data_IF_993898168485
#
_entry.id   IF_993898168485
#
_cell.length_a   1.000
_cell.length_b   1.000
_cell.length_c   1.000
_cell.angle_alpha   90.00
_cell.angle_beta   90.00
_cell.angle_gamma   90.00
#
_symmetry.space_group_name_H-M   'P 1'
#
loop_
_entity.id
_entity.type
_entity.pdbx_description
1 polymer ?
#
# COMPACT_ATOMS: atom_id res chain seq x y z
N UNK A 1 15.07 11.04 2.58
CA UNK A 1 15.23 9.73 2.31
C UNK A 1 14.89 9.09 0.97
N UNK A 2 15.29 7.72 -0.04
CA UNK A 2 15.02 7.67 -0.74
C UNK A 2 14.33 6.28 -0.49
N UNK A 3 13.41 6.30 -1.64
CA UNK A 3 12.29 5.56 -2.07
C UNK A 3 12.63 4.44 -3.35
N UNK A 4 12.09 3.37 -3.86
CA UNK A 4 12.67 3.05 -5.08
C UNK A 4 11.34 1.95 -4.82
N UNK A 5 10.63 2.29 -6.11
CA UNK A 5 9.96 1.05 -7.04
C UNK A 5 10.47 0.45 -8.17
N UNK A 6 9.60 -1.14 -8.05
CA UNK A 6 10.37 -2.01 -9.34
C UNK A 6 8.39 -2.14 -9.66
N UNK A 7 8.56 -2.49 -11.19
CA UNK A 7 7.24 -2.83 -12.04
C UNK A 7 7.21 -3.80 -12.24
N UNK A 8 6.59 -4.73 -12.78
CA UNK A 8 6.52 -5.69 -12.93
C UNK A 8 5.00 -6.41 -13.67
N UNK A 9 4.93 -6.73 -15.05
CA UNK A 9 3.61 -7.53 -15.64
C UNK A 9 3.71 -9.06 -14.90
N UNK A 10 2.46 -9.41 -14.91
CA UNK A 10 2.16 -11.30 -14.90
C UNK A 10 2.53 -11.59 -16.03
N UNK A 11 2.61 -11.42 -17.21
CA UNK A 11 2.56 -12.00 -18.46
C UNK A 11 3.70 -11.72 -18.58
N UNK A 12 4.42 -10.96 -18.41
CA UNK A 12 6.41 -10.66 -18.44
C UNK A 12 6.85 -11.77 -17.29
N UNK A 13 6.63 -12.15 -15.98
CA UNK A 13 6.85 -12.45 -15.40
C UNK A 13 6.86 -14.18 -15.40
N UNK A 14 5.51 -14.46 -16.40
CA UNK A 14 5.16 -15.81 -17.06
C UNK A 14 6.27 -16.11 -18.23
N UNK A 15 7.03 -15.16 -18.95
CA UNK A 15 8.19 -15.13 -20.27
C UNK A 15 9.41 -15.50 -19.27
N UNK A 16 9.60 -14.78 -18.45
CA UNK A 16 10.89 -14.59 -17.61
C UNK A 16 10.32 -14.89 -16.06
N UNK A 17 10.58 -15.67 -15.09
CA UNK A 17 10.20 -15.94 -13.74
C UNK A 17 11.39 -15.74 -13.31
N UNK A 18 13.08 -15.39 -13.21
CA UNK A 18 13.69 -15.20 -12.94
C UNK A 18 14.20 -14.03 -12.56
N UNK A 19 13.52 -12.57 -13.51
CA UNK A 19 13.59 -11.25 -13.74
C UNK A 19 13.62 -10.75 -12.67
N UNK A 20 12.65 -10.84 -11.79
CA UNK A 20 12.14 -10.03 -10.65
C UNK A 20 12.97 -10.51 -9.61
N UNK A 21 13.69 -11.81 -8.99
CA UNK A 21 14.67 -11.92 -8.31
C UNK A 21 15.68 -11.66 -8.63
N UNK A 22 16.30 -11.20 -10.11
CA UNK A 22 17.72 -10.16 -10.29
C UNK A 22 17.38 -9.23 -9.96
N UNK A 23 16.19 -7.94 -10.45
CA UNK A 23 15.97 -7.04 -10.04
C UNK A 23 16.30 -6.61 -8.54
N UNK A 24 15.52 -7.88 -7.85
CA UNK A 24 15.97 -7.45 -6.32
C UNK A 24 17.09 -7.40 -5.80
N UNK A 25 17.98 -8.18 -6.42
CA UNK A 25 19.14 -8.36 -5.51
C UNK A 25 20.33 -7.37 -6.54
N UNK A 26 19.69 -6.80 -7.85
CA UNK A 26 20.53 -5.85 -8.55
C UNK A 26 20.16 -4.38 -7.43
N UNK A 27 19.02 -4.08 -6.72
CA UNK A 27 18.63 -2.84 -6.14
C UNK A 27 18.79 -2.68 -4.54
N UNK A 28 19.59 -4.28 -4.03
CA UNK A 28 20.15 -4.17 -2.85
C UNK A 28 19.26 -3.58 -1.46
N UNK A 29 20.25 -3.39 -0.80
CA UNK A 29 19.59 -2.66 0.75
C UNK A 29 19.39 -1.01 0.19
N UNK A 30 20.19 -0.50 -1.08
CA UNK A 30 20.39 0.87 -1.25
C UNK A 30 19.34 1.84 -0.52
N UNK A 31 17.87 1.50 -0.78
CA UNK A 31 17.13 2.23 -0.52
C UNK A 31 16.03 1.72 1.13
N UNK A 32 15.90 2.80 1.82
CA UNK A 32 14.85 2.44 2.85
C UNK A 32 13.32 1.98 2.81
N UNK A 33 12.98 2.42 1.83
CA UNK A 33 11.64 2.25 1.26
C UNK A 33 11.23 1.52 -0.26
N UNK A 34 10.93 0.21 -0.42
CA UNK A 34 11.40 -0.61 -1.34
C UNK A 34 9.47 -1.21 -1.76
N UNK A 35 9.36 -0.56 -3.02
CA UNK A 35 8.01 -1.07 -3.52
C UNK A 35 8.04 -1.92 -4.70
N UNK A 36 7.06 -2.96 -4.89
CA UNK A 36 6.83 -3.67 -5.99
C UNK A 36 5.64 -3.72 -6.44
N UNK A 37 5.39 -3.09 -7.89
CA UNK A 37 4.23 -2.78 -8.34
C UNK A 37 3.72 -4.13 -9.19
N UNK A 38 3.26 -4.84 -8.92
CA UNK A 38 2.58 -6.05 -10.06
C UNK A 38 1.45 -5.92 -10.74
N UNK A 39 1.05 -5.50 -12.19
CA UNK A 39 0.19 -5.32 -12.76
C UNK A 39 -0.21 -6.76 -13.05
N UNK A 40 -1.94 -6.71 -12.61
CA UNK A 40 -2.29 -8.42 -13.11
C UNK A 40 -3.35 -8.25 -14.92
N UNK A 41 -2.44 -8.78 -15.51
CA UNK A 41 -3.05 -8.78 -17.10
C UNK A 41 -3.14 -9.70 -17.50
N UNK A 42 -3.31 -11.12 -16.82
CA UNK A 42 -3.44 -12.58 -17.31
C UNK A 42 -4.79 -13.38 -16.30
N UNK A 43 -5.38 -13.52 -17.10
CA UNK A 43 -6.51 -14.38 -16.15
C UNK A 43 -6.49 -15.77 -14.99
N UNK A 44 -5.55 -16.20 -14.81
CA UNK A 44 -4.62 -16.91 -14.28
C UNK A 44 -3.60 -16.57 -13.56
N UNK A 45 -3.92 -15.69 -12.63
CA UNK A 45 -3.59 -14.97 -11.53
C UNK A 45 -2.74 -15.67 -10.54
N UNK A 46 -3.25 -16.76 -9.67
CA UNK A 46 -3.04 -17.23 -8.60
C UNK A 46 -1.50 -17.72 -8.57
N UNK A 47 -1.01 -18.26 -9.68
CA UNK A 47 0.27 -19.05 -9.18
C UNK A 47 1.34 -17.92 -9.48
N UNK A 48 1.46 -16.81 -10.49
CA UNK A 48 2.55 -15.74 -10.66
C UNK A 48 2.39 -14.98 -9.57
N UNK A 49 0.80 -14.43 -9.08
CA UNK A 49 0.98 -13.78 -7.99
C UNK A 49 1.61 -14.83 -6.49
N UNK A 50 1.10 -16.40 -6.39
CA UNK A 50 1.76 -16.74 -5.38
C UNK A 50 3.58 -16.48 -4.82
N UNK A 51 4.17 -16.80 -6.49
CA UNK A 51 5.56 -16.14 -6.67
C UNK A 51 6.14 -15.19 -6.07
N UNK A 52 5.40 -14.21 -7.13
CA UNK A 52 5.69 -12.91 -6.93
C UNK A 52 5.71 -12.44 -5.02
N UNK A 53 4.46 -12.61 -4.43
CA UNK A 53 4.31 -12.73 -3.36
C UNK A 53 5.46 -13.12 -2.59
N UNK A 54 5.80 -14.71 -2.76
CA UNK A 54 6.94 -14.91 -2.03
C UNK A 54 8.65 -14.56 -2.34
N UNK A 55 8.59 -13.71 -3.35
CA UNK A 55 9.90 -13.39 -3.50
C UNK A 55 9.95 -11.67 -2.69
N UNK A 56 8.81 -10.73 -3.16
CA UNK A 56 8.58 -9.69 -2.58
C UNK A 56 8.71 -9.85 -0.43
N UNK A 57 8.24 -11.03 0.03
CA UNK A 57 8.12 -11.57 1.26
C UNK A 57 9.44 -11.84 2.07
N UNK A 58 10.24 -12.24 0.65
CA UNK A 58 11.95 -12.94 1.63
C UNK A 58 12.62 -11.67 1.01
N UNK A 59 11.95 -10.54 0.60
CA UNK A 59 13.17 -9.46 0.47
C UNK A 59 12.98 -7.84 1.14
N UNK A 60 11.82 -8.08 2.07
CA UNK A 60 11.16 -7.19 2.87
C UNK A 60 10.61 -5.82 1.89
N UNK A 61 9.75 -6.27 0.88
CA UNK A 61 9.01 -5.29 0.19
C UNK A 61 8.08 -4.91 -0.17
N UNK A 62 7.56 -4.02 -0.09
CA UNK A 62 6.11 -4.13 -0.03
C UNK A 62 5.44 -3.88 -1.87
N UNK A 63 4.28 -5.10 -1.77
CA UNK A 63 3.82 -5.36 -2.40
C UNK A 63 2.56 -4.75 -3.04
N UNK A 64 2.71 -4.19 -4.21
CA UNK A 64 1.30 -3.01 -4.85
C UNK A 64 0.83 -4.22 -6.17
N UNK A 65 -1.22 -4.12 -5.94
CA UNK A 65 -1.80 -4.93 -7.52
C UNK A 65 -1.99 -3.65 -7.69
N UNK A 66 -1.75 -4.01 -9.25
CA UNK A 66 -3.07 -2.99 -9.93
C UNK A 66 -3.33 -3.95 -11.48
N UNK A 67 -4.39 -3.62 -11.36
CA UNK A 67 -5.45 -4.35 -12.32
C UNK A 67 -5.47 -3.39 -13.78
N UNK A 68 -5.32 -2.36 -13.40
CA UNK A 68 -4.60 -1.50 -14.75
C UNK A 68 -3.52 -0.58 -14.65
N UNK A 69 -2.81 -0.50 -15.80
CA UNK A 69 -1.78 0.44 -16.09
C UNK A 69 -2.41 1.96 -15.51
N UNK A 70 -3.64 2.62 -15.47
CA UNK A 70 -3.68 3.99 -15.11
C UNK A 70 -3.57 3.47 -13.43
N UNK A 71 -4.06 2.75 -12.58
CA UNK A 71 -4.07 2.14 -11.32
C UNK A 71 -2.47 2.27 -11.07
N UNK A 72 -1.81 1.52 -11.74
CA UNK A 72 0.01 1.66 -11.39
C UNK A 72 0.79 2.82 -11.29
N UNK A 73 -0.04 3.71 -12.47
CA UNK A 73 0.14 5.46 -12.56
C UNK A 73 0.10 6.04 -11.30
N UNK A 74 -1.29 5.39 -11.06
CA UNK A 74 -1.82 6.28 -9.39
C UNK A 74 -1.06 5.77 -8.12
N UNK A 75 -0.55 4.57 -8.42
CA UNK A 75 0.17 4.36 -7.15
C UNK A 75 1.96 5.32 -7.14
N UNK A 76 2.14 5.17 -7.99
CA UNK A 76 3.25 5.98 -8.14
C UNK A 76 3.18 7.42 -7.77
N UNK A 77 2.20 7.97 -8.46
CA UNK A 77 1.94 9.46 -7.93
C UNK A 77 1.59 9.45 -6.49
N UNK A 78 0.65 8.65 -6.33
CA UNK A 78 0.79 8.50 -4.39
C UNK A 78 2.17 8.19 -3.58
N UNK A 79 3.03 7.58 -3.83
CA UNK A 79 4.24 7.25 -3.65
C UNK A 79 4.84 8.15 -3.37
N UNK A 80 4.57 9.23 -4.32
CA UNK A 80 5.48 10.09 -4.68
C UNK A 80 5.18 11.92 -3.69
N UNK A 81 4.04 11.87 -3.71
CA UNK A 81 3.35 12.48 -2.61
C UNK A 81 3.42 12.80 -1.47
N UNK A 82 3.89 11.16 -0.98
CA UNK A 82 4.26 10.68 0.34
C UNK A 82 5.59 10.70 0.60
N UNK A 83 6.26 10.75 -0.22
CA UNK A 83 7.74 10.62 -0.38
C UNK A 83 8.33 11.56 0.51
N UNK A 84 7.41 13.00 1.29
CA UNK A 84 8.26 13.82 2.29
C UNK A 84 7.23 13.74 3.22
N UNK A 85 5.80 13.28 3.78
CA UNK A 85 4.71 13.66 4.27
C UNK A 85 4.97 13.34 5.49
N UNK A 86 5.17 13.73 6.70
CA UNK A 86 5.44 13.45 8.36
C UNK A 86 4.13 12.44 8.73
N UNK A 87 4.51 11.89 9.72
CA UNK A 87 3.71 10.55 10.60
C UNK A 87 2.23 11.32 10.57
N UNK A 88 2.70 12.46 10.97
CA UNK A 88 1.51 13.16 12.00
C UNK A 88 0.13 13.78 10.64
N UNK A 89 0.34 13.08 9.45
CA UNK A 89 -1.23 13.38 8.69
C UNK A 89 -1.42 11.77 8.61
N UNK A 90 -1.07 10.84 9.58
CA UNK A 90 -1.81 9.59 10.14
C UNK A 90 -3.33 9.79 11.07
N UNK A 91 -2.15 10.60 12.29
CA UNK A 91 -3.14 10.66 13.22
C UNK A 91 -4.51 11.13 13.39
N UNK A 92 -5.21 10.59 13.90
CA UNK A 92 -6.68 11.24 14.07
C UNK A 92 -6.84 12.80 14.44
N UNK A 93 -7.39 13.38 13.29
CA UNK A 93 -7.59 15.10 13.90
C UNK A 93 -8.85 14.58 14.39
N UNK A 94 -8.61 14.68 15.61
CA UNK A 94 -9.75 14.73 16.95
C UNK A 94 -10.10 16.50 16.89
N UNK A 95 -11.53 16.85 15.95
CA UNK A 95 -11.56 18.16 16.06
C UNK A 95 -11.95 18.85 17.48
N UNK A 96 -11.07 20.05 17.60
CA UNK A 96 -11.09 20.29 18.92
C UNK A 96 -12.44 20.84 19.94
N UNK A 97 -13.26 21.15 18.66
CA UNK A 97 -15.13 21.51 18.77
C UNK A 97 -15.57 20.20 20.12
N UNK A 98 -15.94 20.90 21.17
CA UNK A 98 -16.44 19.94 22.35
C UNK A 98 -17.69 19.56 22.00
N UNK A 99 -18.44 19.34 21.48
CA UNK A 99 -19.60 18.09 20.52
C UNK A 99 -18.66 16.88 19.68
N UNK A 100 -17.10 17.06 18.97
CA UNK A 100 -16.65 16.04 18.80
C UNK A 100 -16.10 15.19 19.29
N UNK A 101 -15.68 15.83 20.55
CA UNK A 101 -14.75 15.15 21.89
C UNK A 101 -15.96 14.33 22.52
N UNK A 102 -17.16 14.91 22.83
CA UNK A 102 -18.28 14.32 23.48
C UNK A 102 -18.71 13.19 23.32
N UNK A 103 -18.71 13.11 21.54
CA UNK A 103 -19.30 12.24 20.69
C UNK A 103 -18.24 11.17 20.72
N UNK A 104 -16.60 11.54 20.59
CA UNK A 104 -16.20 10.76 20.53
C UNK A 104 -15.68 9.52 21.99
N UNK A 105 -15.74 10.56 23.16
CA UNK A 105 -15.97 10.07 24.46
C UNK A 105 -17.28 8.84 24.46
N UNK A 106 -18.58 9.21 24.13
CA UNK A 106 -19.78 8.64 24.18
C UNK A 106 -19.48 6.86 23.25
N UNK A 107 -19.13 7.24 21.99
CA UNK A 107 -19.00 6.00 21.09
C UNK A 107 -18.06 4.86 21.76
N UNK A 108 -16.68 5.29 22.36
CA UNK A 108 -16.27 4.83 23.07
C UNK A 108 -17.38 3.51 23.69
N UNK A 109 -18.51 3.59 24.07
CA UNK A 109 -18.96 2.48 25.27
C UNK A 109 -19.72 1.33 23.79
N UNK A 110 -19.34 0.27 24.13
CA UNK A 110 -20.33 -0.61 23.23
C UNK A 110 -21.49 -0.82 23.00
N UNK A 111 -22.32 -0.58 21.98
CA UNK A 111 -23.58 -0.02 22.11
C UNK A 111 -24.08 1.09 20.96
N UNK A 112 -23.27 1.77 21.54
CA UNK A 112 -23.22 3.59 20.81
C UNK A 112 -22.61 4.11 19.98
N UNK A 113 -23.50 4.36 18.67
CA UNK A 113 -22.83 4.75 17.81
C UNK A 113 -23.31 6.23 17.47
N UNK A 114 -22.81 6.68 16.25
CA UNK A 114 -22.76 8.13 16.59
C UNK A 114 -24.04 8.81 16.29
N UNK A 115 -24.85 8.14 15.34
CA UNK A 115 -26.21 8.41 15.42
C UNK A 115 -26.62 8.33 16.81
N UNK A 116 -26.79 7.79 17.66
CA UNK A 116 -27.51 7.73 19.15
C UNK A 116 -27.02 8.99 20.05
N UNK A 117 -25.83 9.48 19.42
CA UNK A 117 -25.15 10.89 20.29
C UNK A 117 -25.32 12.56 19.70
N UNK A 118 -25.65 12.02 18.56
CA UNK A 118 -26.79 13.00 17.77
C UNK A 118 -28.38 13.51 17.91
N UNK A 119 -28.92 12.76 18.62
CA UNK A 119 -30.03 12.62 19.38
C UNK A 119 -30.23 13.10 20.64
N UNK A 120 -29.45 12.62 21.34
CA UNK A 120 -29.32 13.01 23.07
C UNK A 120 -28.93 14.84 22.95
#
# INVERSE_FOLDING_TARGET
>A
ETAAVLFISLRYHLLHPEYVHQRIRALQNAFRHRFLIAQVDTDDCVRPLEAITKAALRSDMTLLLAWSPEEAARWLETLKVYERKPADAIQERVDSDYGSRLTAALTTLKGVNRTDVATL
#
